data_IF_886226619234
#
_entry.id   IF_886226619234
#
_cell.length_a   1.000
_cell.length_b   1.000
_cell.length_c   1.000
_cell.angle_alpha   90.00
_cell.angle_beta   90.00
_cell.angle_gamma   90.00
#
_symmetry.space_group_name_H-M   'P 1'
#
loop_
_entity.id
_entity.type
_entity.pdbx_description
1 polymer ?
#
# COMPACT_ATOMS: atom_id res chain seq x y z
N UNK A 1 -8.73 -14.61 -3.06
CA UNK A 1 -9.39 -14.21 -2.63
C UNK A 1 -9.35 -12.74 -2.93
N UNK A 2 -10.15 -12.40 -2.47
CA UNK A 2 -10.98 -10.59 -3.02
C UNK A 2 -10.34 -9.22 -2.05
N UNK A 3 -10.12 -8.53 -2.69
CA UNK A 3 -9.46 -7.45 -2.38
C UNK A 3 -10.33 -6.35 -2.49
N UNK A 4 -10.73 -5.66 -1.83
CA UNK A 4 -11.53 -4.45 -1.59
C UNK A 4 -10.42 -3.39 -1.71
N UNK A 5 -10.42 -2.31 -2.69
CA UNK A 5 -9.71 -1.22 -3.17
C UNK A 5 -10.30 0.36 -3.13
N UNK A 6 -9.55 0.69 -2.32
CA UNK A 6 -10.05 1.93 -1.47
C UNK A 6 -8.75 2.79 -2.43
N UNK A 7 -9.40 4.05 -2.65
CA UNK A 7 -8.49 5.32 -3.47
C UNK A 7 -9.00 6.37 -2.86
N UNK A 8 -8.12 7.32 -2.61
CA UNK A 8 -8.18 8.68 -1.83
C UNK A 8 -7.14 9.83 -2.23
N UNK A 9 -7.70 11.03 -2.57
CA UNK A 9 -6.85 11.72 -3.32
C UNK A 9 -6.67 12.84 -2.14
N UNK A 10 -5.08 13.04 -2.57
CA UNK A 10 -4.71 14.02 -1.60
C UNK A 10 -3.99 14.93 -2.36
N UNK A 11 -3.83 15.98 -1.54
CA UNK A 11 -3.41 17.38 -1.99
C UNK A 11 -1.90 17.58 -1.08
N UNK A 12 -1.34 17.09 -0.14
CA UNK A 12 -0.43 17.64 0.48
C UNK A 12 0.24 16.31 1.10
N UNK A 13 1.80 16.30 1.14
CA UNK A 13 2.24 15.13 2.00
C UNK A 13 1.60 14.92 3.46
N UNK A 14 0.73 15.87 4.25
CA UNK A 14 0.62 16.05 5.70
C UNK A 14 -0.74 14.92 5.12
N UNK A 15 -1.68 15.37 4.47
CA UNK A 15 -2.74 14.62 4.13
C UNK A 15 -2.42 13.01 3.61
N UNK A 16 -1.55 13.32 3.03
CA UNK A 16 -0.72 11.71 2.73
C UNK A 16 -0.54 10.71 3.68
N UNK A 17 0.52 11.33 4.82
CA UNK A 17 0.05 10.19 5.77
C UNK A 17 -0.87 10.65 6.68
N UNK A 18 -1.63 11.47 7.07
CA UNK A 18 -2.92 11.18 7.94
C UNK A 18 -3.75 10.06 7.51
N UNK A 19 -4.21 10.15 5.85
CA UNK A 19 -5.01 9.43 5.14
C UNK A 19 -4.44 7.73 4.98
N UNK A 20 -3.12 7.51 5.53
CA UNK A 20 -2.13 6.46 5.84
C UNK A 20 -2.54 5.68 7.10
N UNK A 21 -2.56 7.11 8.13
CA UNK A 21 -2.61 6.62 9.48
C UNK A 21 -4.06 6.23 9.70
N UNK A 22 -4.89 6.66 9.00
CA UNK A 22 -6.38 6.29 9.13
C UNK A 22 -6.66 5.20 8.79
N UNK A 23 -5.99 4.56 7.29
CA UNK A 23 -6.05 3.64 6.90
C UNK A 23 -5.16 2.41 7.78
N UNK A 24 -4.26 2.88 8.47
CA UNK A 24 -3.88 1.87 9.61
C UNK A 24 -4.61 1.61 10.16
N UNK A 25 -5.51 2.58 11.10
CA UNK A 25 -6.25 2.13 12.21
C UNK A 25 -8.04 2.46 12.26
N UNK A 26 -8.03 0.90 10.97
CA UNK A 26 -9.49 1.15 10.43
C UNK A 26 -9.72 -0.19 11.44
N UNK A 27 -8.88 -0.60 12.27
CA UNK A 27 -9.37 -2.31 13.08
C UNK A 27 -8.65 -3.47 12.61
N UNK A 28 -8.12 -3.51 11.36
CA UNK A 28 -7.30 -4.70 10.90
C UNK A 28 -6.93 -5.36 11.42
N UNK A 29 -6.67 -6.29 11.61
CA UNK A 29 -5.54 -6.87 12.20
C UNK A 29 -4.04 -7.23 11.28
N UNK A 30 -2.49 -7.19 12.23
CA UNK A 30 -1.41 -7.09 11.35
C UNK A 30 -1.22 -8.26 11.24
N UNK A 31 -0.43 -9.08 10.02
CA UNK A 31 0.58 -7.95 9.42
C UNK A 31 -0.45 -6.80 8.32
N UNK A 32 0.25 -5.83 8.24
CA UNK A 32 0.05 -4.75 7.26
C UNK A 32 1.06 -3.95 6.62
N UNK A 33 0.67 -3.89 5.39
CA UNK A 33 2.18 -3.10 4.06
C UNK A 33 2.10 -1.74 4.23
N UNK A 34 2.95 -1.25 4.23
CA UNK A 34 2.53 0.07 3.45
C UNK A 34 4.11 0.02 2.67
N UNK A 35 3.76 0.54 1.15
CA UNK A 35 4.40 0.41 -0.03
C UNK A 35 4.72 1.83 -0.29
N UNK A 36 6.23 2.31 -0.83
CA UNK A 36 6.58 3.49 -1.09
C UNK A 36 7.16 3.08 -2.39
N UNK A 37 7.66 4.29 -3.41
CA UNK A 37 8.53 3.68 -4.38
C UNK A 37 10.14 3.85 -4.45
N UNK A 38 10.61 4.33 -3.33
CA UNK A 38 11.90 4.77 -3.43
C UNK A 38 12.44 4.26 -2.11
N UNK A 39 13.82 3.19 -1.72
CA UNK A 39 14.52 2.80 -0.41
C UNK A 39 14.58 4.41 0.59
N UNK A 40 14.74 5.35 -0.07
CA UNK A 40 15.30 6.23 0.69
C UNK A 40 13.27 6.88 1.65
N UNK A 41 12.53 7.05 0.83
CA UNK A 41 11.18 6.90 1.51
C UNK A 41 10.80 5.97 2.79
N UNK A 42 11.28 4.57 1.92
CA UNK A 42 10.73 3.86 3.72
C UNK A 42 11.71 3.96 4.28
N UNK A 43 12.64 4.57 4.55
CA UNK A 43 12.96 4.97 5.99
C UNK A 43 12.83 6.09 6.19
N UNK A 44 12.10 7.11 5.67
CA UNK A 44 11.08 8.61 5.93
C UNK A 44 9.95 7.79 6.15
N UNK A 45 9.30 7.17 5.67
CA UNK A 45 7.46 6.53 6.44
C UNK A 45 7.61 5.40 7.33
N UNK A 46 8.63 5.20 7.10
CA UNK A 46 8.84 3.99 8.58
C UNK A 46 9.02 4.69 9.55
N UNK A 47 9.96 5.42 9.72
CA UNK A 47 10.07 6.34 10.93
C UNK A 47 8.91 7.11 11.38
N UNK A 48 8.27 7.96 10.48
CA UNK A 48 6.96 8.83 10.54
C UNK A 48 5.72 7.71 10.91
N UNK A 49 5.48 6.51 10.81
CA UNK A 49 5.14 5.47 11.38
C UNK A 49 5.30 5.27 12.76
N UNK A 50 6.57 5.26 13.23
CA UNK A 50 7.01 4.92 14.64
C UNK A 50 6.72 5.62 15.37
N UNK A 51 6.91 7.05 14.99
CA UNK A 51 6.77 8.63 15.67
C UNK A 51 5.29 8.40 15.73
N UNK A 52 4.26 7.91 15.28
CA UNK A 52 3.00 7.80 15.28
C UNK A 52 2.25 6.91 16.59
N UNK A 53 3.35 5.76 16.83
CA UNK A 53 2.89 4.87 18.40
C UNK A 53 2.53 3.13 17.15
N UNK A 54 3.20 3.42 15.88
CA UNK A 54 2.95 1.94 15.37
C UNK A 54 4.94 1.26 15.48
N UNK A 55 4.35 -0.40 15.47
CA UNK A 55 5.64 -1.17 15.65
C UNK A 55 5.68 -1.18 14.27
N UNK A 56 6.96 -1.01 13.65
CA UNK A 56 7.45 -0.88 12.09
C UNK A 56 8.75 -1.57 11.78
N UNK A 57 8.60 -2.46 10.99
CA UNK A 57 10.16 -2.98 10.13
C UNK A 57 10.17 -2.26 8.90
N UNK A 58 11.47 -1.81 8.27
CA UNK A 58 11.70 -1.39 7.22
C UNK A 58 12.40 -2.49 6.35
N UNK A 59 11.64 -2.24 5.22
CA UNK A 59 12.31 -3.19 3.93
C UNK A 59 12.80 -2.42 3.11
N UNK A 60 14.02 -2.55 2.55
CA UNK A 60 14.28 -2.13 0.97
C UNK A 60 15.68 -2.83 0.37
N UNK A 61 15.88 -2.78 -0.66
CA UNK A 61 17.31 -2.92 -1.25
C UNK A 61 18.86 -2.38 -0.43
N UNK A 62 18.61 -1.13 0.00
CA UNK A 62 20.10 -1.14 0.92
C UNK A 62 20.17 -1.66 2.06
N UNK A 63 19.40 -2.70 2.43
CA UNK A 63 19.29 -3.90 3.82
C UNK A 63 20.82 -4.71 2.95
N UNK A 64 21.50 -5.08 4.19
CA UNK A 64 22.09 -6.26 4.31
C UNK A 64 21.39 -7.65 4.04
N UNK A 65 21.79 -8.61 3.91
CA UNK A 65 20.56 -9.93 4.12
C UNK A 65 20.01 -9.96 5.77
N UNK A 66 21.33 -10.25 6.55
CA UNK A 66 21.01 -10.59 7.77
C UNK A 66 20.14 -8.73 8.02
N UNK A 67 19.79 -7.97 8.23
CA UNK A 67 18.79 -7.14 8.21
C UNK A 67 17.53 -7.33 7.41
N UNK A 68 17.66 -8.14 6.32
CA UNK A 68 16.37 -8.26 5.36
C UNK A 68 15.82 -9.06 6.15
N UNK A 69 16.32 -10.27 6.72
CA UNK A 69 15.86 -11.52 7.82
C UNK A 69 15.32 -11.21 8.85
N UNK A 70 16.15 -10.06 9.56
CA UNK A 70 15.79 -9.87 10.71
C UNK A 70 14.22 -8.73 10.58
N UNK A 71 14.01 -8.09 9.45
CA UNK A 71 13.12 -7.40 9.35
C UNK A 71 11.85 -8.16 9.16
N UNK A 72 12.17 -9.29 8.35
CA UNK A 72 10.96 -10.19 7.66
C UNK A 72 10.28 -10.80 9.29
N UNK A 73 11.10 -11.47 10.00
CA UNK A 73 11.26 -12.15 11.18
C UNK A 73 10.25 -11.54 12.06
N UNK A 74 10.84 -10.34 12.21
CA UNK A 74 9.87 -9.17 13.01
C UNK A 74 8.57 -9.09 13.14
N UNK A 75 7.74 -8.99 11.90
CA UNK A 75 6.85 -9.19 11.31
C UNK A 75 5.88 -10.48 11.61
N UNK A 76 6.72 -11.53 10.69
CA UNK A 76 6.11 -12.36 11.59
C UNK A 76 5.91 -12.99 12.28
N UNK A 77 6.42 -12.63 13.39
CA UNK A 77 6.83 -13.29 14.75
C UNK A 77 5.71 -12.19 15.83
N UNK A 78 5.26 -11.44 15.17
CA UNK A 78 4.07 -9.88 15.49
C UNK A 78 4.93 -9.10 16.25
N UNK A 79 6.50 -9.06 16.55
CA UNK A 79 7.10 -7.84 17.14
C UNK A 79 6.72 -6.68 16.56
N UNK A 80 6.46 -6.39 14.82
CA UNK A 80 6.30 -5.63 14.34
C UNK A 80 4.99 -5.77 13.60
N UNK A 81 4.11 -4.60 13.79
CA UNK A 81 2.65 -4.80 12.92
C UNK A 81 2.56 -4.06 11.59
N UNK A 82 3.56 -3.72 11.20
CA UNK A 82 3.65 -3.35 9.89
C UNK A 82 5.01 -3.50 9.31
N UNK A 83 5.02 -3.63 7.76
CA UNK A 83 6.28 -3.79 7.11
C UNK A 83 6.17 -2.46 6.17
N UNK A 84 7.05 -1.63 6.31
CA UNK A 84 7.05 -0.40 5.03
C UNK A 84 8.33 -0.51 4.31
N UNK A 85 7.85 -0.97 3.18
CA UNK A 85 8.74 -1.50 1.99
C UNK A 85 8.45 -0.66 0.58
N UNK A 86 9.77 -1.37 -0.08
CA UNK A 86 9.58 -1.19 -1.41
C UNK A 86 9.18 -2.28 -2.76
N UNK A 87 9.07 -1.95 -3.86
CA UNK A 87 8.76 -3.09 -4.50
C UNK A 87 9.98 -4.19 -5.09
N UNK A 88 11.09 -3.70 -4.90
CA UNK A 88 12.32 -4.39 -5.05
C UNK A 88 12.64 -5.49 -3.58
N UNK A 89 12.23 -4.35 -2.53
CA UNK A 89 12.73 -4.98 -1.06
C UNK A 89 11.80 -6.23 -0.30
N UNK A 90 10.47 -6.26 -1.33
CA UNK A 90 9.39 -7.24 -0.85
C UNK A 90 9.52 -8.05 -2.38
N UNK A 91 10.57 -7.93 -2.99
CA UNK A 91 10.23 -9.25 -3.90
C UNK A 91 10.62 -10.61 -3.68
N UNK A 92 9.51 -11.60 -3.83
CA UNK A 92 10.23 -12.73 -3.25
C UNK A 92 9.90 -13.21 -1.80
N UNK A 93 9.26 -12.23 -1.28
CA UNK A 93 8.54 -11.92 0.30
C UNK A 93 7.21 -12.98 0.13
N UNK A 94 7.05 -13.87 0.91
CA UNK A 94 5.84 -14.57 1.16
C UNK A 94 5.76 -14.21 2.69
N UNK A 95 4.67 -13.34 3.25
CA UNK A 95 4.10 -13.02 4.17
C UNK A 95 2.42 -13.42 4.25
N UNK A 96 2.61 -14.38 5.10
CA UNK A 96 0.68 -15.17 5.06
C UNK A 96 -0.31 -13.83 5.50
N UNK A 97 -1.48 -13.67 5.94
CA UNK A 97 -2.09 -13.09 6.29
C UNK A 97 -2.50 -11.62 6.63
N UNK A 98 -1.53 -11.06 5.58
CA UNK A 98 -1.96 -9.63 5.45
C UNK A 98 -3.45 -9.22 5.34
N UNK A 99 -3.88 -8.19 6.47
CA UNK A 99 -5.02 -7.76 6.29
C UNK A 99 -5.43 -6.26 5.32
N UNK A 100 -3.80 -5.79 5.20
CA UNK A 100 -4.59 -4.27 4.33
C UNK A 100 -2.67 -4.20 3.88
N UNK A 101 -2.83 -3.65 2.85
CA UNK A 101 -2.24 -3.05 2.31
C UNK A 101 -2.46 -1.34 1.42
N UNK A 102 -0.97 -0.38 1.83
CA UNK A 102 -1.57 0.77 2.02
C UNK A 102 -0.27 1.53 0.96
N UNK A 103 -0.94 1.74 -0.79
CA UNK A 103 -0.05 2.30 -1.50
C UNK A 103 0.29 3.89 -0.71
N UNK A 104 1.21 4.15 -0.01
CA UNK A 104 1.34 5.37 0.34
C UNK A 104 1.61 6.34 -0.79
N UNK A 105 2.74 6.00 -1.39
CA UNK A 105 2.81 6.43 -2.80
C UNK A 105 2.05 5.23 -3.94
N UNK A 106 2.02 6.29 -5.21
CA UNK A 106 1.08 4.89 -6.01
C UNK A 106 2.52 4.66 -6.69
N UNK A 107 2.14 3.25 -7.38
CA UNK A 107 3.16 2.80 -7.84
C UNK A 107 3.54 3.62 -9.26
N UNK A 108 4.19 3.64 -10.23
CA UNK A 108 4.91 3.99 -11.39
C UNK A 108 4.31 3.56 -12.79
N UNK A 109 4.47 2.13 -12.17
CA UNK A 109 3.75 1.02 -13.56
C UNK A 109 2.07 0.35 -12.95
N UNK A 110 1.64 0.56 -13.67
CA UNK A 110 0.26 0.12 -13.16
C UNK A 110 -0.16 -1.48 -12.59
N UNK A 111 1.32 -2.23 -13.33
CA UNK A 111 1.49 -3.57 -12.84
C UNK A 111 1.77 -3.83 -11.62
N UNK A 112 2.46 -2.85 -11.21
CA UNK A 112 2.83 -3.14 -9.72
C UNK A 112 1.77 -2.84 -8.45
N UNK A 113 0.74 -1.99 -9.17
CA UNK A 113 -0.53 -1.36 -8.33
C UNK A 113 -0.71 -3.17 -7.99
N UNK A 114 -1.38 -3.89 -8.98
CA UNK A 114 -1.73 -5.32 -9.12
C UNK A 114 -1.15 -6.00 -8.35
N UNK A 115 0.41 -5.75 -8.43
CA UNK A 115 1.29 -6.59 -7.64
C UNK A 115 1.09 -6.54 -5.85
N UNK A 116 1.01 -4.94 -5.66
CA UNK A 116 0.86 -4.96 -4.06
C UNK A 116 -0.21 -4.85 -3.57
N UNK A 117 -1.58 -5.11 -4.25
CA UNK A 117 -2.78 -5.38 -3.33
C UNK A 117 -2.90 -7.11 -3.57
N UNK A 118 -2.03 -7.67 -4.23
CA UNK A 118 -2.11 -9.03 -4.55
C UNK A 118 -1.10 -9.71 -3.23
N UNK A 119 -0.89 -8.62 -2.59
CA UNK A 119 -0.14 -9.27 -0.95
C UNK A 119 -1.10 -9.88 -0.29
N UNK A 120 -2.51 -8.91 -0.26
CA UNK A 120 -3.84 -9.15 0.59
C UNK A 120 -4.84 -10.10 0.04
N UNK A 121 -5.43 -10.63 0.47
CA UNK A 121 -6.71 -11.49 0.00
C UNK A 121 -6.24 -12.73 -0.32
N UNK A 122 -5.37 -13.41 -0.03
CA UNK A 122 -4.61 -14.74 -0.13
C UNK A 122 -5.74 -15.52 0.58
N UNK A 123 -5.58 -16.96 -0.02
CA UNK A 123 -6.23 -18.20 0.49
C UNK A 123 -7.48 -17.59 0.79
N UNK A 124 -8.05 -17.75 0.18
CA UNK A 124 -9.61 -17.66 0.45
C UNK A 124 -10.26 -16.20 1.30
N UNK A 125 -9.19 -15.94 1.92
CA UNK A 125 -9.43 -14.41 2.73
C UNK A 125 -10.03 -13.37 1.97
N UNK A 126 -10.80 -12.12 2.72
CA UNK A 126 -11.05 -10.69 2.01
C UNK A 126 -9.77 -9.91 2.62
N UNK A 127 -9.33 -9.15 1.41
CA UNK A 127 -7.85 -8.54 1.96
C UNK A 127 -8.75 -6.80 1.61
N UNK A 128 -7.89 -6.04 1.94
CA UNK A 128 -8.12 -4.45 1.66
C UNK A 128 -6.89 -3.91 1.43
N UNK A 129 -7.37 -2.90 0.41
CA UNK A 129 -5.85 -2.23 -0.13
C UNK A 129 -6.27 -0.56 -0.28
N UNK A 130 -5.58 0.34 0.46
CA UNK A 130 -5.77 1.68 0.24
C UNK A 130 -5.09 2.12 -0.02
N UNK A 131 -5.22 3.15 -1.57
CA UNK A 131 -4.25 3.87 -2.18
C UNK A 131 -3.85 5.52 -2.26
N UNK A 132 -3.08 5.93 -1.44
CA UNK A 132 -3.09 7.48 -1.71
C UNK A 132 -2.76 7.62 -3.20
N UNK A 133 -3.66 9.15 -3.74
CA UNK A 133 -3.30 9.41 -5.06
C UNK A 133 -3.11 10.80 -4.97
N UNK A 134 -2.32 11.22 -5.73
CA UNK A 134 -2.25 12.98 -6.22
C UNK A 134 -2.22 13.05 -7.37
N UNK A 135 -2.33 14.73 -7.87
CA UNK A 135 -2.34 14.57 -9.50
C UNK A 135 -1.62 14.87 -10.27
N UNK A 136 -0.46 14.12 -9.79
CA UNK A 136 1.01 13.26 -10.34
C UNK A 136 0.37 11.87 -10.65
N UNK A 137 -0.05 11.83 -10.01
CA UNK A 137 -1.10 9.87 -10.82
C UNK A 137 -2.03 9.77 -11.58
N UNK A 138 -1.53 10.79 -12.07
CA UNK A 138 -3.28 11.17 -12.62
C UNK A 138 -3.36 10.20 -14.17
N UNK A 139 -1.89 9.67 -14.47
CA UNK A 139 -2.35 8.76 -15.74
C UNK A 139 -2.44 6.96 -15.60
N UNK A 140 -2.50 6.91 -14.34
CA UNK A 140 -3.28 5.89 -13.82
C UNK A 140 -4.72 5.51 -13.85
N UNK A 141 -5.25 7.14 -13.72
CA UNK A 141 -6.80 6.80 -13.25
C UNK A 141 -7.46 6.19 -13.90
N UNK A 142 -7.37 6.42 -15.37
CA UNK A 142 -8.49 5.07 -16.09
C UNK A 142 -8.46 4.17 -15.82
N UNK A 143 -6.64 3.45 -15.69
CA UNK A 143 -6.74 2.11 -15.45
C UNK A 143 -7.18 2.12 -14.37
N UNK A 144 -6.88 2.49 -12.83
CA UNK A 144 -7.89 2.16 -11.84
C UNK A 144 -8.75 2.08 -11.48
N UNK A 145 -9.30 3.55 -12.48
CA UNK A 145 -11.26 3.27 -12.44
C UNK A 145 -11.69 1.88 -13.08
N UNK A 146 -11.43 1.78 -14.11
CA UNK A 146 -11.82 0.26 -14.71
C UNK A 146 -11.41 -0.58 -13.44
N UNK A 147 -10.46 -0.75 -12.99
CA UNK A 147 -9.99 -2.14 -11.87
C UNK A 147 -11.03 -2.32 -11.04
N UNK A 148 -11.35 -0.88 -10.13
CA UNK A 148 -12.03 -0.93 -9.21
C UNK A 148 -13.68 -0.86 -9.55
N UNK A 149 -13.85 -0.42 -10.89
CA UNK A 149 -15.12 -1.02 -11.27
C UNK A 149 -15.11 -2.48 -11.95
N UNK A 150 -14.02 -3.44 -11.81
CA UNK A 150 -14.84 -4.84 -12.18
C UNK A 150 -14.79 -5.43 -10.93
N UNK A 151 -13.98 -4.70 -9.69
CA UNK A 151 -14.49 -5.56 -8.29
C UNK A 151 -15.54 -5.28 -7.86
N UNK A 152 -15.99 -6.65 -7.49
CA UNK A 152 -17.53 -7.05 -6.84
C UNK A 152 -17.59 -6.45 -5.12
N UNK A 153 -16.21 -5.71 -4.70
CA UNK A 153 -16.44 -5.38 -3.69
C UNK A 153 -15.86 -4.40 -3.05
N UNK A 154 -15.58 -3.29 -4.62
CA UNK A 154 -14.45 -1.91 -4.67
C UNK A 154 -16.08 -0.81 -5.11
N UNK A 155 -15.89 0.48 -4.20
CA UNK A 155 -16.56 1.40 -5.54
C UNK A 155 -15.49 2.23 -5.67
N UNK A 156 -16.30 2.96 -7.02
CA UNK A 156 -15.25 3.97 -7.46
C UNK A 156 -15.78 5.38 -6.88
N UNK A 157 -14.52 5.82 -6.00
CA UNK A 157 -14.73 7.16 -5.48
C UNK A 157 -15.64 8.01 -6.56
N UNK A 158 -15.93 9.26 -6.17
CA UNK A 158 -16.45 10.55 -6.64
C UNK A 158 -15.54 11.00 -7.44
N UNK A 159 -14.46 11.48 -6.94
CA UNK A 159 -13.51 11.80 -7.70
C UNK A 159 -12.72 11.52 -8.69
N UNK A 160 -12.90 9.61 -8.66
CA UNK A 160 -12.43 9.31 -9.70
C UNK A 160 -13.04 9.13 -10.88
N UNK A 161 -14.48 8.87 -10.78
CA UNK A 161 -15.60 8.89 -11.37
C UNK A 161 -15.71 10.27 -12.43
N UNK A 162 -15.19 11.31 -11.44
CA UNK A 162 -15.55 12.51 -12.28
C UNK A 162 -14.22 13.03 -12.93
N UNK A 163 -13.17 12.53 -12.91
CA UNK A 163 -11.83 12.86 -13.07
C UNK A 163 -12.07 12.70 -14.96
N UNK A 164 -11.25 14.10 -15.02
CA UNK A 164 -10.87 13.95 -16.64
C UNK A 164 -10.43 12.56 -17.39
N UNK A 165 -9.56 12.92 -16.67
CA UNK A 165 -7.73 11.85 -16.94
C UNK A 165 -8.33 10.31 -16.92
N UNK A 166 -9.31 10.01 -16.08
CA UNK A 166 -10.07 8.67 -15.87
C UNK A 166 -11.11 8.22 -16.70
N UNK A 167 -11.08 9.18 -17.65
CA UNK A 167 -12.66 8.84 -18.60
C UNK A 167 -11.82 8.57 -20.13
N UNK A 168 -10.84 8.19 -20.52
CA UNK A 168 -10.66 7.83 -21.88
C UNK A 168 -8.45 7.13 -21.18
N UNK A 169 -7.90 6.08 -21.68
CA UNK A 169 -6.43 6.21 -22.17
C UNK A 169 -6.30 7.44 -22.35
N UNK A 170 -4.92 7.40 -22.06
CA UNK A 170 -4.20 8.84 -23.14
C UNK A 170 -3.21 7.95 -24.07
#
# INVERSE_FOLDING_TARGET
GTVEQRVEMIHSEAERLQGTLQALDSGLAPPMMVFVNQKANADVVGRELRRAGWHVAILHSGLSQPQREAAIASVREGVNEILCCTDIGARGLDLPNVSLVVNYQFPTQFASYIHRIGRTGRAGRRGCAVSMVGDDDAEHFYALRLELAKSPVSSVPTFLAQHPAAMAST
#
